data_IF_104836913993
#
_entry.id   IF_104836913993
#
_cell.length_a   1.000
_cell.length_b   1.000
_cell.length_c   1.000
_cell.angle_alpha   90.00
_cell.angle_beta   90.00
_cell.angle_gamma   90.00
#
_symmetry.space_group_name_H-M   'P 1'
#
loop_
_entity.id
_entity.type
_entity.pdbx_description
1 polymer ?
#
# COMPACT_ATOMS: atom_id res chain seq x y z
N UNK A 1 63.31 -41.47 78.18
CA UNK A 1 63.20 -41.91 77.22
C UNK A 1 61.34 -41.32 76.33
N UNK A 2 61.61 -39.90 75.93
CA UNK A 2 60.31 -39.82 75.96
C UNK A 2 59.51 -39.03 74.61
N UNK A 3 58.65 -39.65 74.56
CA UNK A 3 57.46 -38.92 73.54
C UNK A 3 56.38 -37.88 73.65
N UNK A 4 57.19 -37.43 72.40
CA UNK A 4 56.44 -35.77 72.45
C UNK A 4 55.58 -36.22 71.23
N UNK A 5 53.81 -35.37 71.83
CA UNK A 5 52.76 -35.77 70.55
C UNK A 5 52.62 -34.13 70.19
N UNK A 6 52.88 -33.73 68.50
CA UNK A 6 52.41 -32.98 68.38
C UNK A 6 51.00 -32.71 67.08
N UNK A 7 49.97 -32.35 68.05
CA UNK A 7 48.69 -32.02 67.36
C UNK A 7 48.72 -30.91 66.96
N UNK A 8 48.19 -31.05 65.49
CA UNK A 8 48.62 -30.40 64.33
C UNK A 8 46.73 -29.63 64.31
N UNK A 9 46.70 -28.23 64.80
CA UNK A 9 45.19 -27.88 64.37
C UNK A 9 44.89 -27.48 62.91
N UNK A 10 43.54 -28.27 62.51
CA UNK A 10 43.40 -27.97 61.19
C UNK A 10 42.35 -26.80 60.77
N UNK A 11 43.12 -25.48 60.42
CA UNK A 11 42.17 -24.77 60.19
C UNK A 11 40.94 -25.07 59.08
N UNK A 12 39.99 -25.15 58.89
CA UNK A 12 38.98 -25.59 57.89
C UNK A 12 38.33 -24.15 57.18
N UNK A 13 38.95 -23.71 56.12
CA UNK A 13 38.47 -22.49 55.85
C UNK A 13 37.60 -22.56 54.65
N UNK A 14 36.00 -21.89 55.15
CA UNK A 14 35.04 -21.66 54.16
C UNK A 14 34.99 -20.93 53.26
N UNK A 15 35.23 -21.83 52.11
CA UNK A 15 35.28 -20.73 50.98
C UNK A 15 33.48 -20.16 50.25
N UNK A 16 33.29 -18.96 51.30
CA UNK A 16 31.95 -18.66 50.28
C UNK A 16 31.52 -18.30 48.99
N UNK A 17 31.28 -19.20 48.06
CA UNK A 17 31.00 -18.42 46.67
C UNK A 17 30.02 -18.19 46.60
N UNK A 18 30.17 -16.74 46.67
CA UNK A 18 28.40 -16.00 45.84
C UNK A 18 28.59 -15.76 44.61
N UNK A 19 27.79 -16.76 44.24
CA UNK A 19 27.09 -16.47 42.71
C UNK A 19 26.38 -15.35 42.30
N UNK A 20 26.73 -14.51 42.35
CA UNK A 20 26.32 -13.39 41.06
C UNK A 20 25.72 -13.70 40.15
N UNK A 21 24.01 -13.96 40.27
CA UNK A 21 23.15 -13.95 39.26
C UNK A 21 22.95 -13.11 38.29
N UNK A 22 24.29 -13.39 37.29
CA UNK A 22 23.40 -12.15 36.15
C UNK A 22 22.40 -12.64 35.88
N UNK A 23 21.01 -11.62 35.65
CA UNK A 23 20.03 -11.37 35.02
C UNK A 23 20.64 -11.03 33.56
N UNK A 24 20.12 -11.59 32.61
CA UNK A 24 20.27 -11.61 31.05
C UNK A 24 19.73 -9.97 31.34
N UNK A 25 21.02 -9.61 30.70
CA UNK A 25 20.59 -8.12 30.41
C UNK A 25 19.61 -7.84 28.69
N UNK A 26 18.56 -7.51 28.81
CA UNK A 26 17.73 -7.25 27.65
C UNK A 26 18.74 -6.77 26.71
N UNK A 27 18.73 -7.46 25.30
CA UNK A 27 19.53 -6.99 23.84
C UNK A 27 18.75 -5.42 23.82
N UNK A 28 19.35 -4.80 24.01
CA UNK A 28 19.09 -3.34 23.43
C UNK A 28 19.28 -3.48 22.14
N UNK A 29 18.42 -3.63 21.27
CA UNK A 29 18.91 -3.30 19.75
C UNK A 29 19.60 -2.30 19.70
N UNK A 30 20.88 -1.70 19.14
CA UNK A 30 21.65 -1.06 18.72
C UNK A 30 20.84 -0.35 17.40
N UNK A 31 20.05 0.91 17.25
CA UNK A 31 19.84 1.84 16.13
C UNK A 31 21.16 1.44 15.52
N UNK A 32 20.85 1.10 14.55
CA UNK A 32 21.69 0.66 12.84
C UNK A 32 22.30 2.41 12.69
N UNK A 33 23.82 2.12 12.77
CA UNK A 33 24.70 3.45 12.23
C UNK A 33 23.94 3.97 11.24
N UNK A 34 23.00 4.96 10.69
CA UNK A 34 22.91 5.62 9.77
C UNK A 34 23.67 5.75 8.30
N UNK A 35 24.71 5.58 8.60
CA UNK A 35 25.93 5.35 7.33
C UNK A 35 25.46 4.06 6.83
N UNK A 36 25.43 2.98 6.72
CA UNK A 36 25.49 2.20 6.52
C UNK A 36 23.49 2.10 6.16
N UNK A 37 22.71 2.40 5.82
CA UNK A 37 21.34 2.27 5.98
C UNK A 37 21.79 1.78 3.99
N UNK A 38 20.96 1.04 3.29
CA UNK A 38 20.57 1.10 2.18
C UNK A 38 19.15 2.03 1.76
N UNK A 39 19.63 3.32 0.73
CA UNK A 39 18.82 4.40 0.22
C UNK A 39 17.86 3.25 -0.23
N UNK A 40 16.49 3.84 -0.37
CA UNK A 40 15.60 3.32 -0.82
C UNK A 40 14.76 4.56 -1.65
N UNK A 41 14.31 5.07 -3.18
CA UNK A 41 13.71 6.03 -3.36
C UNK A 41 12.30 5.25 -3.55
N UNK A 42 11.23 5.15 -3.15
CA UNK A 42 9.97 5.06 -3.31
C UNK A 42 9.23 5.84 -4.02
N UNK A 43 8.61 5.53 -5.31
CA UNK A 43 7.54 5.97 -5.79
C UNK A 43 6.47 5.94 -5.08
N UNK A 44 5.40 6.84 -4.72
CA UNK A 44 4.02 6.66 -4.58
C UNK A 44 2.90 6.47 -5.34
N UNK A 45 2.81 6.61 -6.29
CA UNK A 45 2.11 6.79 -7.16
C UNK A 45 0.95 7.73 -7.24
N UNK A 46 1.12 8.87 -5.86
CA UNK A 46 -0.34 9.81 -5.88
C UNK A 46 0.25 10.80 -4.88
N UNK A 47 -0.46 11.66 -5.37
CA UNK A 47 0.16 13.13 -4.23
C UNK A 47 0.09 12.55 -2.77
N UNK A 48 0.83 13.30 -2.03
CA UNK A 48 0.79 13.26 -0.61
C UNK A 48 -0.70 13.22 0.11
N UNK A 49 -0.60 11.74 0.93
CA UNK A 49 -2.46 11.64 1.67
C UNK A 49 -2.33 11.04 2.75
N UNK A 50 -2.79 11.40 3.66
CA UNK A 50 -3.33 10.46 4.91
C UNK A 50 -3.54 8.84 4.57
N UNK A 51 -3.74 8.50 3.48
CA UNK A 51 -4.23 6.79 2.97
C UNK A 51 -2.78 5.71 2.76
N UNK A 52 -1.15 7.22 3.18
CA UNK A 52 -0.08 6.70 2.82
C UNK A 52 0.44 6.75 4.52
N UNK A 53 -0.75 6.33 5.26
CA UNK A 53 0.10 6.89 6.72
C UNK A 53 0.92 5.75 7.49
N UNK A 54 0.40 3.92 7.08
CA UNK A 54 1.32 2.84 7.28
C UNK A 54 2.96 3.11 7.23
N UNK A 55 3.17 4.02 5.79
CA UNK A 55 4.38 4.34 5.56
C UNK A 55 5.22 5.29 5.97
N UNK A 56 4.35 6.45 6.72
CA UNK A 56 5.09 7.42 7.59
C UNK A 56 5.06 6.80 9.17
N UNK A 57 4.37 5.96 9.44
CA UNK A 57 4.38 5.07 10.36
C UNK A 57 5.42 4.48 10.34
N UNK A 58 5.49 3.70 9.45
CA UNK A 58 6.89 2.77 9.64
C UNK A 58 8.30 3.71 9.40
N UNK A 59 8.22 5.03 8.78
CA UNK A 59 9.36 5.84 9.02
C UNK A 59 9.77 6.34 10.77
N UNK A 60 8.67 6.96 11.08
CA UNK A 60 8.34 7.85 12.16
C UNK A 60 8.73 6.34 13.46
N UNK A 61 8.26 5.67 13.48
CA UNK A 61 8.55 4.68 14.46
C UNK A 61 10.19 3.59 14.03
N UNK A 62 10.57 3.78 13.18
CA UNK A 62 11.93 3.09 12.69
C UNK A 62 11.72 2.20 12.56
N UNK A 63 10.90 1.46 11.37
CA UNK A 63 10.88 0.27 11.08
C UNK A 63 11.72 -0.20 10.20
N UNK A 64 11.63 0.81 9.30
CA UNK A 64 12.53 0.94 7.58
C UNK A 64 14.28 0.60 8.36
N UNK A 65 14.37 1.35 9.36
CA UNK A 65 15.62 2.43 9.87
C UNK A 65 16.37 0.60 10.66
N UNK A 66 15.33 -0.20 11.30
CA UNK A 66 15.65 -1.97 11.98
C UNK A 66 15.81 -2.47 10.90
N UNK A 67 15.56 -2.04 9.93
CA UNK A 67 15.53 -3.43 8.46
C UNK A 67 17.06 -2.56 8.14
N UNK A 68 17.58 -1.72 8.08
CA UNK A 68 18.65 -1.46 7.12
C UNK A 68 18.65 -0.80 6.35
N UNK A 69 17.27 0.19 6.13
CA UNK A 69 16.55 0.76 4.99
C UNK A 69 15.96 2.44 5.52
N UNK A 70 16.78 3.49 4.89
CA UNK A 70 16.67 4.87 4.70
C UNK A 70 15.60 4.95 3.71
N UNK A 71 14.30 5.43 3.49
CA UNK A 71 13.29 5.64 2.46
C UNK A 71 13.36 7.35 2.71
N UNK A 72 13.02 7.41 1.06
CA UNK A 72 12.78 8.45 0.20
C UNK A 72 11.49 8.27 -0.15
N UNK A 73 10.13 9.44 0.42
CA UNK A 73 8.89 9.08 -1.23
C UNK A 73 9.07 10.12 -1.89
N UNK A 74 8.33 9.84 -3.17
CA UNK A 74 9.09 10.49 -4.41
C UNK A 74 7.20 10.29 -4.94
N UNK A 75 6.50 11.33 -4.77
CA UNK A 75 5.12 11.31 -5.19
C UNK A 75 4.78 11.46 -7.05
N UNK A 76 5.00 10.58 -7.68
CA UNK A 76 4.29 10.58 -8.94
C UNK A 76 3.64 10.38 -9.56
N UNK A 77 3.59 9.70 -10.80
CA UNK A 77 2.19 8.65 -11.22
C UNK A 77 2.83 7.56 -11.13
N UNK A 78 2.17 6.34 -11.26
CA UNK A 78 2.88 4.92 -10.86
C UNK A 78 3.73 4.37 -12.18
N UNK A 79 3.07 4.54 -13.02
CA UNK A 79 3.61 4.78 -14.51
C UNK A 79 5.01 4.89 -14.73
N UNK A 80 5.85 5.80 -13.82
CA UNK A 80 6.94 6.41 -13.71
C UNK A 80 7.91 5.44 -12.60
N UNK A 81 6.97 5.06 -11.38
CA UNK A 81 7.48 4.13 -10.67
C UNK A 81 8.19 2.77 -11.53
N UNK A 82 7.03 2.56 -12.05
CA UNK A 82 7.05 1.14 -13.06
C UNK A 82 7.89 0.96 -13.97
N UNK A 83 8.00 2.46 -14.56
CA UNK A 83 9.23 2.13 -15.90
C UNK A 83 10.48 1.88 -15.31
N UNK A 84 10.79 3.20 -13.68
CA UNK A 84 12.02 3.19 -13.31
C UNK A 84 12.48 1.64 -12.52
N UNK A 85 11.31 0.82 -12.04
CA UNK A 85 11.94 -0.53 -11.19
C UNK A 85 11.76 -1.37 -12.43
N UNK A 86 11.00 -1.33 -13.69
CA UNK A 86 11.45 -2.46 -14.56
C UNK A 86 12.79 -2.20 -15.59
N UNK A 87 13.06 -0.78 -15.27
CA UNK A 87 14.71 -0.66 -15.98
C UNK A 87 16.10 -1.24 -14.77
N UNK A 88 15.31 -1.70 -13.71
CA UNK A 88 16.42 -1.52 -12.61
C UNK A 88 17.04 -0.29 -11.99
N UNK A 89 16.71 0.71 -12.38
CA UNK A 89 17.15 2.25 -12.11
C UNK A 89 16.67 2.15 -10.67
N UNK A 90 15.52 1.78 -9.95
CA UNK A 90 14.73 1.82 -8.17
C UNK A 90 14.38 0.12 -8.32
N UNK A 91 14.52 0.01 -6.88
CA UNK A 91 14.10 -1.36 -6.31
C UNK A 91 12.85 -1.39 -6.13
N UNK A 92 12.36 -0.45 -5.65
CA UNK A 92 10.75 -0.53 -4.98
C UNK A 92 9.86 0.57 -5.77
N UNK A 93 8.56 0.16 -6.00
CA UNK A 93 7.13 1.19 -6.11
C UNK A 93 6.44 0.60 -5.60
N UNK A 94 5.56 1.60 -5.37
CA UNK A 94 3.90 1.58 -4.69
C UNK A 94 3.19 1.71 -6.26
N UNK A 95 2.29 1.00 -6.73
CA UNK A 95 1.68 1.01 -7.94
C UNK A 95 0.75 -0.32 -7.78
N UNK A 96 -0.97 0.19 -9.01
CA UNK A 96 -1.59 -1.03 -8.96
C UNK A 96 -1.31 -2.04 -9.51
N UNK A 97 -2.37 -2.97 -9.58
CA UNK A 97 -1.67 -4.49 -10.14
C UNK A 97 -1.68 -4.76 -11.27
N UNK A 98 -2.52 -3.75 -11.90
CA UNK A 98 -2.84 -3.83 -13.69
C UNK A 98 -1.47 -3.13 -14.34
N UNK A 99 -0.99 -2.25 -13.83
CA UNK A 99 0.60 -1.36 -14.15
C UNK A 99 1.39 -2.38 -13.86
N UNK A 100 1.58 -3.87 -13.42
CA UNK A 100 2.51 -4.88 -13.48
C UNK A 100 2.18 -5.81 -14.19
N UNK A 101 0.67 -5.93 -14.99
CA UNK A 101 0.00 -6.95 -16.06
C UNK A 101 0.81 -6.02 -17.08
N UNK A 102 0.10 -5.07 -17.02
CA UNK A 102 0.99 -3.85 -18.52
C UNK A 102 2.27 -3.81 -19.03
N UNK A 103 2.98 -3.91 -17.61
CA UNK A 103 4.35 -3.69 -17.67
C UNK A 103 5.18 -5.05 -18.26
N UNK A 104 4.99 -6.00 -17.52
CA UNK A 104 5.35 -7.49 -17.99
C UNK A 104 4.95 -7.75 -19.50
N UNK A 105 3.70 -7.26 -20.04
CA UNK A 105 3.58 -7.65 -21.52
C UNK A 105 4.33 -6.63 -22.58
N UNK A 106 5.07 -5.97 -21.80
CA UNK A 106 6.04 -4.73 -22.55
C UNK A 106 8.00 -5.95 -21.94
N UNK A 107 7.45 -7.05 -21.48
CA UNK A 107 8.62 -7.47 -21.66
C UNK A 107 9.36 -6.60 -19.66
N UNK A 108 9.15 -5.93 -19.54
CA UNK A 108 9.57 -5.26 -17.93
C UNK A 108 9.63 -6.18 -17.21
N UNK A 109 10.63 -6.64 -16.21
CA UNK A 109 10.92 -8.03 -15.47
C UNK A 109 10.42 -7.38 -14.16
N UNK A 110 8.95 -6.40 -13.80
CA UNK A 110 8.10 -6.13 -12.82
C UNK A 110 7.96 -7.29 -11.89
N UNK A 111 7.58 -7.17 -10.52
CA UNK A 111 7.19 -8.32 -9.74
C UNK A 111 6.45 -7.79 -8.49
N UNK A 112 5.12 -7.77 -8.45
CA UNK A 112 4.30 -7.99 -7.12
C UNK A 112 4.52 -8.79 -6.18
N UNK A 113 5.00 -7.68 -4.74
CA UNK A 113 5.70 -8.68 -3.67
C UNK A 113 4.94 -8.65 -2.58
N UNK A 114 4.04 -7.78 -2.26
CA UNK A 114 3.43 -7.29 -0.94
C UNK A 114 2.12 -6.55 -1.24
N UNK A 115 0.60 -6.73 -1.23
CA UNK A 115 -0.41 -6.35 -1.13
C UNK A 115 -0.46 -5.26 0.22
N UNK A 116 -0.81 -3.87 -0.17
CA UNK A 116 -1.03 -2.64 0.48
C UNK A 116 -3.01 -3.03 0.87
N UNK A 117 -3.49 -2.85 -0.26
CA UNK A 117 -4.68 -2.92 0.15
C UNK A 117 -5.61 -4.58 -0.72
N UNK A 118 -6.13 -4.40 0.36
CA UNK A 118 -7.15 -5.87 -0.34
C UNK A 118 -7.83 -5.70 -1.25
N UNK A 119 -8.90 -4.61 -1.12
CA UNK A 119 -9.46 -4.55 -2.06
C UNK A 119 -9.74 -3.65 -3.16
N UNK A 120 -10.37 -3.41 -4.27
CA UNK A 120 -9.81 -2.67 -5.45
C UNK A 120 -10.39 -1.46 -5.12
N UNK A 121 -9.87 -0.67 -4.95
CA UNK A 121 -10.45 0.60 -4.01
C UNK A 121 -11.27 1.75 -4.88
N UNK A 122 -11.36 1.62 -6.47
CA UNK A 122 -12.16 2.33 -7.33
C UNK A 122 -13.95 1.76 -7.51
N UNK A 123 -14.16 3.23 -7.46
CA UNK A 123 -15.93 3.52 -7.68
C UNK A 123 -15.49 4.24 -8.58
N UNK A 124 -17.09 4.34 -8.78
CA UNK A 124 -17.83 5.55 -9.92
C UNK A 124 -18.83 6.48 -8.49
N UNK A 125 -18.82 7.26 -8.16
CA UNK A 125 -19.61 8.37 -7.45
C UNK A 125 -20.25 9.29 -8.59
N UNK A 126 -22.03 9.66 -7.92
CA UNK A 126 -22.55 10.55 -8.46
C UNK A 126 -23.81 11.41 -7.66
N UNK A 127 -23.93 12.59 -7.85
CA UNK A 127 -25.05 12.87 -7.16
C UNK A 127 -26.36 11.81 -7.21
N UNK A 128 -26.87 11.65 -6.43
CA UNK A 128 -28.01 10.97 -6.34
C UNK A 128 -29.47 11.29 -6.92
N UNK A 129 -29.72 12.42 -7.31
CA UNK A 129 -30.52 13.09 -8.13
C UNK A 129 -29.98 12.82 -9.43
N UNK A 130 -28.73 12.06 -10.05
CA UNK A 130 -28.72 11.76 -11.40
C UNK A 130 -29.08 10.23 -11.43
N UNK A 131 -29.38 9.81 -10.18
CA UNK A 131 -29.91 8.05 -10.81
C UNK A 131 -28.98 7.23 -11.04
N UNK A 132 -27.84 7.20 -10.86
CA UNK A 132 -26.48 6.26 -11.21
C UNK A 132 -26.61 5.63 -9.92
N UNK A 133 -26.69 4.10 -9.99
CA UNK A 133 -26.59 3.69 -8.65
C UNK A 133 -26.31 2.22 -8.94
N UNK A 134 -25.87 1.64 -10.68
CA UNK A 134 -25.36 0.61 -10.72
C UNK A 134 -24.89 0.73 -12.32
N UNK A 135 -23.93 -0.41 -12.17
CA UNK A 135 -22.83 -0.16 -13.97
C UNK A 135 -23.96 0.36 -14.81
N UNK A 136 -24.89 -0.44 -15.20
CA UNK A 136 -25.77 -0.14 -16.35
C UNK A 136 -26.44 1.42 -16.53
N UNK A 137 -26.28 2.05 -15.30
CA UNK A 137 -27.15 3.38 -15.56
C UNK A 137 -25.84 4.07 -16.03
N UNK A 138 -24.97 4.18 -16.42
CA UNK A 138 -23.55 4.95 -17.04
C UNK A 138 -23.71 4.85 -18.47
N UNK A 139 -24.52 4.62 -19.27
CA UNK A 139 -24.57 5.15 -20.45
C UNK A 139 -25.10 6.39 -20.77
N UNK A 140 -24.52 6.80 -21.97
CA UNK A 140 -24.48 7.76 -22.31
C UNK A 140 -24.54 8.82 -21.13
N UNK A 141 -23.73 8.27 -19.85
CA UNK A 141 -22.94 9.72 -18.88
C UNK A 141 -21.78 10.37 -19.83
N UNK A 142 -21.55 11.47 -18.67
CA UNK A 142 -20.52 12.24 -19.13
C UNK A 142 -19.89 11.68 -17.59
N UNK A 143 -18.49 10.96 -17.65
CA UNK A 143 -17.74 10.58 -16.64
C UNK A 143 -16.45 10.97 -16.67
N UNK A 144 -15.74 11.81 -15.44
CA UNK A 144 -15.10 12.44 -15.39
C UNK A 144 -13.92 11.52 -14.16
N UNK A 145 -12.72 11.61 -15.31
CA UNK A 145 -11.44 10.54 -14.03
C UNK A 145 -10.09 11.41 -14.14
N UNK A 146 -9.01 10.87 -13.47
CA UNK A 146 -7.52 11.40 -13.80
C UNK A 146 -7.10 11.47 -14.57
N UNK A 147 -7.13 10.70 -15.34
CA UNK A 147 -6.60 9.90 -17.18
C UNK A 147 -7.45 9.07 -17.33
N UNK A 148 -7.24 8.45 -18.35
CA UNK A 148 -7.38 7.10 -19.64
C UNK A 148 -6.20 6.64 -19.26
N UNK A 149 -5.78 6.06 -18.22
CA UNK A 149 -4.59 5.03 -17.37
C UNK A 149 -4.93 5.15 -16.25
N UNK A 150 -4.19 4.48 -15.42
CA UNK A 150 -4.21 3.83 -14.25
C UNK A 150 -5.01 3.06 -13.52
N UNK A 151 -5.08 3.05 -12.21
CA UNK A 151 -6.50 2.37 -11.83
C UNK A 151 -8.02 2.69 -11.67
N UNK A 152 -8.05 4.12 -11.83
CA UNK A 152 -9.15 4.84 -12.29
C UNK A 152 -9.71 4.21 -13.35
N UNK A 153 -9.21 4.61 -14.76
CA UNK A 153 -9.76 4.01 -15.81
C UNK A 153 -9.78 2.39 -15.76
N UNK A 154 -8.70 1.52 -15.30
CA UNK A 154 -9.32 0.20 -15.32
C UNK A 154 -10.53 -0.30 -14.73
N UNK A 155 -10.63 0.42 -13.61
CA UNK A 155 -12.03 0.44 -12.50
C UNK A 155 -13.03 0.50 -13.37
N UNK A 156 -13.31 1.71 -14.05
CA UNK A 156 -14.50 2.68 -14.65
C UNK A 156 -14.36 1.29 -15.98
N UNK A 157 -13.10 0.57 -16.66
CA UNK A 157 -13.79 -0.13 -17.59
C UNK A 157 -14.36 -1.90 -16.81
N UNK A 158 -13.95 -1.96 -15.89
CA UNK A 158 -14.24 -3.36 -15.22
C UNK A 158 -15.70 -3.02 -14.77
N UNK A 159 -16.08 -1.94 -14.21
CA UNK A 159 -17.35 -1.51 -14.14
C UNK A 159 -18.35 -2.04 -15.38
N UNK A 160 -17.95 -1.11 -16.57
CA UNK A 160 -18.56 -0.99 -17.69
C UNK A 160 -18.99 -2.42 -18.64
N UNK A 161 -17.41 -3.11 -18.83
CA UNK A 161 -17.75 -5.14 -18.83
C UNK A 161 -18.36 -5.59 -18.29
N UNK A 162 -18.72 -5.38 -16.90
CA UNK A 162 -19.91 -6.45 -15.86
C UNK A 162 -21.21 -5.55 -16.62
N UNK A 163 -21.28 -4.35 -16.85
CA UNK A 163 -22.62 -4.34 -17.67
C UNK A 163 -22.84 -4.50 -19.27
N UNK A 164 -22.12 -5.29 -20.10
CA UNK A 164 -21.93 -5.44 -21.35
C UNK A 164 -21.79 -3.89 -22.08
N UNK A 165 -21.41 -2.82 -21.35
CA UNK A 165 -20.99 -1.68 -22.15
C UNK A 165 -19.58 -1.36 -22.63
N UNK A 166 -19.34 -0.81 -23.92
CA UNK A 166 -18.42 -0.53 -24.31
C UNK A 166 -17.79 0.76 -23.92
N UNK A 167 -16.70 1.47 -24.07
CA UNK A 167 -16.12 2.85 -23.72
C UNK A 167 -16.75 4.00 -24.29
N UNK A 168 -17.16 3.03 -25.45
CA UNK A 168 -17.92 4.10 -27.00
C UNK A 168 -19.42 4.71 -25.93
N UNK A 169 -19.84 3.83 -25.05
CA UNK A 169 -21.41 3.74 -24.72
C UNK A 169 -21.45 5.26 -23.55
N UNK A 170 -20.22 6.01 -23.26
CA UNK A 170 -19.55 6.87 -22.31
C UNK A 170 -19.36 8.00 -22.76
N UNK A 171 -19.43 8.99 -21.87
CA UNK A 171 -17.92 10.09 -22.22
C UNK A 171 -17.09 10.68 -21.36
N UNK A 172 -15.85 10.24 -21.71
CA UNK A 172 -14.73 10.20 -20.98
C UNK A 172 -13.96 11.44 -20.81
N UNK A 173 -13.97 11.81 -19.82
CA UNK A 173 -12.91 13.52 -19.25
C UNK A 173 -12.00 13.23 -18.52
N UNK A 174 -10.76 13.22 -19.04
CA UNK A 174 -9.58 13.29 -18.62
C UNK A 174 -9.63 15.08 -17.38
N UNK A 175 -9.96 14.86 -16.40
CA UNK A 175 -10.04 16.01 -15.39
C UNK A 175 -8.74 15.89 -14.28
N UNK A 176 -7.89 15.66 -14.28
CA UNK A 176 -6.89 15.47 -13.47
C UNK A 176 -7.16 14.97 -11.93
N UNK A 177 -6.99 15.59 -11.19
CA UNK A 177 -6.92 15.13 -9.54
C UNK A 177 -8.15 16.10 -9.19
N UNK A 178 -9.57 16.73 -9.91
CA UNK A 178 -10.69 17.39 -9.77
C UNK A 178 -12.08 16.78 -9.33
N UNK A 179 -11.79 15.69 -9.24
CA UNK A 179 -13.48 14.56 -9.09
C UNK A 179 -14.70 15.75 -8.29
N UNK A 180 -14.04 15.65 -7.03
CA UNK A 180 -15.11 16.63 -5.86
C UNK A 180 -15.19 17.58 -6.44
N UNK A 181 -14.70 18.81 -7.28
CA UNK A 181 -14.64 20.19 -7.59
C UNK A 181 -15.50 20.07 -9.13
N UNK A 182 -14.85 18.61 -9.68
CA UNK A 182 -16.12 18.94 -11.49
C UNK A 182 -17.61 18.79 -11.00
N UNK A 183 -17.84 17.05 -9.98
CA UNK A 183 -19.24 16.71 -9.81
C UNK A 183 -19.74 17.98 -8.91
N UNK A 184 -19.53 19.05 -8.13
CA UNK A 184 -19.89 19.78 -7.59
C UNK A 184 -20.34 21.16 -8.14
N UNK A 185 -19.83 21.43 -9.29
CA UNK A 185 -19.81 22.16 -10.62
C UNK A 185 -20.90 21.62 -11.47
N UNK A 186 -21.35 20.19 -11.15
CA UNK A 186 -22.55 19.46 -12.28
C UNK A 186 -21.55 19.78 -13.85
N UNK A 187 -20.04 19.68 -13.93
CA UNK A 187 -19.02 19.65 -14.96
C UNK A 187 -19.56 18.24 -15.60
N UNK A 188 -19.12 17.08 -14.60
CA UNK A 188 -19.45 15.84 -15.09
C UNK A 188 -20.71 14.82 -14.21
N UNK A 189 -21.12 14.26 -14.43
CA UNK A 189 -22.91 12.92 -13.91
C UNK A 189 -22.44 12.30 -13.24
N UNK A 190 -20.94 12.08 -13.41
CA UNK A 190 -20.29 10.90 -12.54
C UNK A 190 -19.16 11.19 -12.89
N UNK A 191 -18.05 10.64 -11.40
CA UNK A 191 -16.85 10.96 -11.51
C UNK A 191 -15.91 9.00 -10.59
N UNK A 192 -14.80 8.99 -11.75
CA UNK A 192 -14.08 7.46 -10.74
C UNK A 192 -13.26 8.22 -9.71
N UNK A 193 -13.67 7.82 -8.75
CA UNK A 193 -12.90 7.99 -7.28
C UNK A 193 -12.09 6.91 -6.92
N UNK A 194 -11.33 6.86 -5.79
CA UNK A 194 -11.26 6.02 -4.40
C UNK A 194 -12.04 6.53 -3.47
N UNK A 195 -12.85 4.81 -3.51
CA UNK A 195 -14.45 4.85 -2.48
C UNK A 195 -13.71 5.34 -0.88
N UNK A 196 -12.26 5.71 -0.46
CA UNK A 196 -12.04 5.92 0.52
C UNK A 196 -11.69 7.49 0.85
N UNK A 197 -11.73 7.86 -0.57
CA UNK A 197 -11.40 9.47 -0.14
C UNK A 197 -12.63 10.65 -0.57
N UNK A 198 -12.87 10.95 -1.98
CA UNK A 198 -13.21 11.88 -2.56
C UNK A 198 -15.08 11.59 -2.12
N UNK A 199 -15.71 10.11 -1.84
CA UNK A 199 -17.16 10.30 -1.28
C UNK A 199 -16.94 11.02 0.03
N UNK A 200 -16.22 10.82 0.71
CA UNK A 200 -16.73 11.35 2.15
C UNK A 200 -16.15 12.82 2.06
N UNK A 201 -15.47 13.45 1.13
CA UNK A 201 -15.33 14.61 0.81
C UNK A 201 -16.62 15.28 0.37
N UNK A 202 -17.27 14.64 -0.19
CA UNK A 202 -18.74 15.23 -1.03
C UNK A 202 -19.83 14.84 0.06
N UNK A 203 -19.81 13.98 0.58
CA UNK A 203 -20.42 13.60 2.09
C UNK A 203 -20.35 15.26 3.05
N UNK A 204 -19.11 15.34 3.38
CA UNK A 204 -18.98 16.67 4.40
C UNK A 204 -19.24 17.98 3.21
N UNK A 205 -19.32 17.62 2.63
CA UNK A 205 -19.86 19.13 2.07
C UNK A 205 -21.43 18.95 1.55
N UNK A 206 -22.36 18.23 2.09
CA UNK A 206 -23.78 18.21 2.20
C UNK A 206 -23.81 17.62 1.25
N UNK A 207 -23.51 16.81 0.08
CA UNK A 207 -24.24 16.04 -1.18
C UNK A 207 -25.00 14.54 -0.78
N UNK A 208 -25.42 14.71 -1.17
CA UNK A 208 -26.46 13.28 -1.34
C UNK A 208 -25.91 12.07 -2.54
N UNK A 209 -24.99 10.93 -2.61
CA UNK A 209 -24.40 10.65 -3.54
C UNK A 209 -24.86 9.11 -3.22
N UNK A 210 -25.03 8.71 -4.35
CA UNK A 210 -24.79 7.30 -4.98
C UNK A 210 -22.96 6.57 -5.28
N UNK A 211 -22.63 5.59 -4.88
CA UNK A 211 -21.36 5.07 -5.31
C UNK A 211 -21.76 3.56 -6.14
N UNK A 212 -20.91 3.32 -6.82
CA UNK A 212 -20.63 2.09 -7.29
C UNK A 212 -19.20 1.49 -7.15
N UNK A 213 -19.54 0.38 -6.22
CA UNK A 213 -17.96 0.05 -5.95
C UNK A 213 -17.60 -1.09 -7.02
N UNK A 214 -16.26 -1.15 -7.79
CA UNK A 214 -15.63 -2.25 -8.55
C UNK A 214 -15.30 -3.66 -7.38
N UNK A 215 -15.19 -3.36 -6.57
CA UNK A 215 -15.03 -4.54 -5.53
C UNK A 215 -16.25 -5.02 -5.43
N UNK A 216 -17.38 -4.62 -5.53
CA UNK A 216 -18.68 -5.21 -5.04
C UNK A 216 -19.22 -6.18 -6.55
N UNK A 217 -18.51 -5.78 -7.79
CA UNK A 217 -18.44 -6.39 -9.15
C UNK A 217 -17.57 -7.42 -9.12
N UNK A 218 -16.65 -7.01 -9.35
CA UNK A 218 -15.49 -8.25 -9.52
C UNK A 218 -13.96 -8.25 -8.57
N UNK A 219 -13.03 -9.04 -8.28
CA UNK A 219 -12.04 -8.90 -7.40
C UNK A 219 -10.63 -8.66 -9.04
N UNK A 220 -10.08 -7.55 -8.23
CA UNK A 220 -9.26 -7.19 -8.93
C UNK A 220 -8.31 -7.26 -8.39
N UNK A 221 -6.42 -7.27 -8.61
CA UNK A 221 -5.12 -6.99 -7.98
C UNK A 221 -4.78 -5.87 -7.55
N UNK A 222 -4.77 -5.27 -6.40
CA UNK A 222 -5.32 -3.82 -5.62
C UNK A 222 -3.56 -3.11 -5.64
N UNK A 223 -3.43 -2.35 -5.03
CA UNK A 223 -2.33 -1.37 -4.54
C UNK A 223 -1.16 -2.39 -3.75
N UNK A 224 -0.04 -2.28 -4.05
CA UNK A 224 0.78 -2.58 -3.83
C UNK A 224 2.03 -2.12 -3.59
N UNK A 225 2.68 -3.11 -3.42
CA UNK A 225 4.65 -2.67 -3.25
C UNK A 225 4.87 -3.86 -4.21
N UNK A 226 5.54 -3.32 -5.68
CA UNK A 226 6.45 -3.84 -6.21
C UNK A 226 7.53 -4.06 -6.18
N UNK A 227 8.80 -5.12 -7.14
CA UNK A 227 9.87 -5.03 -7.27
C UNK A 227 10.69 -5.29 -8.36
N UNK A 228 11.52 -5.79 -8.83
CA UNK A 228 11.76 -6.34 -10.00
C UNK A 228 12.49 -7.86 -9.54
N UNK A 229 12.69 -8.85 -11.04
CA UNK A 229 13.54 -9.85 -10.78
C UNK A 229 14.98 -9.67 -10.43
N UNK A 230 15.48 -8.78 -10.65
CA UNK A 230 17.07 -8.51 -10.66
C UNK A 230 17.37 -8.31 -8.83
N UNK A 231 16.46 -7.53 -8.33
CA UNK A 231 16.36 -6.83 -6.70
C UNK A 231 16.36 -8.62 -6.22
N UNK A 232 15.33 -9.06 -6.17
CA UNK A 232 14.46 -10.51 -5.70
C UNK A 232 15.88 -11.22 -5.63
N UNK A 233 16.32 -11.65 -6.73
CA UNK A 233 17.45 -12.63 -7.31
C UNK A 233 18.97 -12.24 -6.34
N UNK A 234 19.37 -10.85 -6.60
CA UNK A 234 20.81 -10.29 -5.54
C UNK A 234 20.60 -9.99 -4.04
N UNK A 235 19.17 -10.07 -3.99
CA UNK A 235 19.08 -9.56 -2.53
C UNK A 235 17.65 -9.50 -2.17
N UNK A 236 17.19 -10.63 -1.76
CA UNK A 236 15.23 -11.46 -1.33
C UNK A 236 15.40 -10.64 -0.16
N UNK A 237 17.28 -10.64 0.78
CA UNK A 237 16.04 -10.34 2.32
C UNK A 237 15.89 -8.94 2.28
N UNK A 238 16.16 -7.66 1.19
CA UNK A 238 15.92 -6.30 1.29
C UNK A 238 14.62 -6.40 0.74
N UNK A 239 13.92 -7.06 -0.16
CA UNK A 239 12.76 -7.81 -0.66
C UNK A 239 11.47 -7.82 0.92
N UNK A 240 12.02 -9.03 1.74
CA UNK A 240 11.52 -9.21 2.81
C UNK A 240 11.19 -7.97 3.73
N UNK A 241 12.65 -7.77 4.21
CA UNK A 241 12.51 -5.99 5.23
C UNK A 241 11.83 -5.34 4.60
N UNK A 242 11.47 -4.47 3.68
CA UNK A 242 10.32 -3.91 3.00
C UNK A 242 9.37 -4.31 3.36
N UNK A 243 9.02 -5.43 2.66
CA UNK A 243 7.60 -5.69 3.16
C UNK A 243 6.87 -5.85 4.74
N UNK A 244 8.35 -6.16 5.28
CA UNK A 244 8.09 -6.18 6.98
C UNK A 244 7.78 -5.50 7.65
N UNK A 245 8.52 -4.14 7.21
CA UNK A 245 8.56 -2.72 7.73
C UNK A 245 7.81 -1.74 7.03
N UNK A 246 6.86 -2.26 5.99
CA UNK A 246 5.47 -2.19 5.91
C UNK A 246 4.41 -2.39 6.40
N UNK A 247 4.22 -3.95 6.48
CA UNK A 247 3.25 -4.27 7.35
C UNK A 247 2.84 -4.09 8.57
N UNK A 248 4.67 -3.84 9.20
CA UNK A 248 4.85 -3.11 11.17
C UNK A 248 3.48 -1.83 10.53
N UNK A 249 4.11 -1.08 10.06
CA UNK A 249 3.07 0.11 9.19
C UNK A 249 1.88 0.60 9.27
N UNK A 250 1.47 -0.65 8.68
CA UNK A 250 0.43 -0.95 8.35
C UNK A 250 -0.64 -1.48 10.06
N UNK A 251 0.08 -2.47 10.13
CA UNK A 251 -0.67 -3.27 11.69
C UNK A 251 -0.49 -1.67 12.81
N UNK A 252 0.19 -1.38 12.92
CA UNK A 252 -0.01 0.27 13.77
C UNK A 252 -0.44 1.07 13.72
N UNK A 253 -0.92 1.55 12.25
CA UNK A 253 -1.89 2.70 11.66
C UNK A 253 -2.98 2.07 12.32
N UNK A 254 -3.70 0.37 12.09
CA UNK A 254 -4.76 0.23 12.43
C UNK A 254 -4.91 0.03 13.93
N UNK A 255 -3.82 -0.36 14.43
CA UNK A 255 -3.83 -0.31 15.76
C UNK A 255 -4.28 0.71 16.69
N UNK A 256 -3.66 2.42 16.30
CA UNK A 256 -3.84 3.59 16.76
C UNK A 256 -3.84 4.86 15.59
N UNK A 257 -5.14 4.61 14.96
CA UNK A 257 -5.49 5.72 14.11
C UNK A 257 -5.18 7.46 14.19
N UNK A 258 -4.96 7.26 15.78
CA UNK A 258 -5.14 8.44 16.08
C UNK A 258 -3.44 9.24 16.15
N UNK A 259 -2.34 8.35 16.46
CA UNK A 259 -1.10 8.61 16.26
C UNK A 259 -0.88 8.25 14.97
N UNK A 260 -1.37 7.66 13.95
CA UNK A 260 -1.23 7.62 12.68
C UNK A 260 -1.56 9.01 11.70
N UNK A 261 -2.66 9.52 12.60
CA UNK A 261 -3.25 10.51 11.84
C UNK A 261 -1.89 11.83 11.95
N UNK A 262 -1.83 11.78 13.31
CA UNK A 262 -0.65 13.08 13.90
C UNK A 262 0.72 12.74 13.33
N UNK A 263 1.17 12.07 12.97
CA UNK A 263 2.30 11.62 11.64
C UNK A 263 2.10 11.69 10.98
N UNK A 264 1.07 11.47 9.94
CA UNK A 264 0.74 12.02 8.60
C UNK A 264 1.01 13.35 8.45
N UNK A 265 0.78 14.60 9.67
CA UNK A 265 0.81 15.84 9.53
C UNK A 265 2.23 16.07 9.03
N UNK A 266 2.98 15.21 9.51
CA UNK A 266 4.67 15.57 9.15
C UNK A 266 4.84 15.81 7.33
N UNK A 267 3.90 14.84 6.60
CA UNK A 267 4.72 14.34 5.33
C UNK A 267 3.45 15.05 4.91
N UNK A 268 1.91 15.31 5.21
CA UNK A 268 1.28 15.83 4.04
C UNK A 268 1.02 16.97 4.12
N UNK A 269 1.59 17.83 3.22
CA UNK A 269 1.36 19.63 3.62
C UNK A 269 0.27 19.85 3.47
N UNK A 270 -0.05 20.78 4.52
CA UNK A 270 -1.44 21.97 4.97
C UNK A 270 -2.26 20.92 5.71
N UNK A 271 -2.08 19.40 5.94
CA UNK A 271 -3.04 18.94 6.63
C UNK A 271 -3.52 19.08 7.94
N UNK A 272 -2.45 20.26 8.93
CA UNK A 272 -2.93 20.26 10.18
C UNK A 272 -3.76 21.71 9.91
N UNK A 273 -3.93 22.05 8.34
CA UNK A 273 -4.64 23.30 8.47
C UNK A 273 -6.16 22.70 7.78
N UNK A 274 -5.90 21.72 7.28
CA UNK A 274 -7.13 21.11 6.44
C UNK A 274 -8.60 20.84 7.37
N UNK A 275 -9.48 20.36 7.01
CA UNK A 275 -10.53 19.88 7.52
C UNK A 275 -9.94 18.55 8.50
N UNK A 276 -9.54 18.53 9.26
CA UNK A 276 -8.84 17.63 10.40
C UNK A 276 -10.29 16.44 10.56
N UNK A 277 -11.37 16.36 10.18
CA UNK A 277 -12.49 15.79 10.47
C UNK A 277 -12.74 14.70 9.59
N UNK A 278 -12.87 15.85 8.50
CA UNK A 278 -12.82 14.85 7.26
C UNK A 278 -11.53 14.11 6.51
N UNK A 279 -10.16 14.40 7.12
CA UNK A 279 -9.37 13.85 6.46
C UNK A 279 -8.81 12.49 7.74
N UNK A 280 -9.17 12.71 8.58
CA UNK A 280 -9.54 11.76 9.69
C UNK A 280 -10.31 10.26 9.24
N UNK A 281 -11.63 10.92 8.68
CA UNK A 281 -12.35 10.12 7.95
C UNK A 281 -11.99 9.34 6.73
N UNK A 282 -11.54 9.71 6.05
CA UNK A 282 -10.41 9.36 4.77
C UNK A 282 -9.37 8.22 5.69
N UNK A 283 -9.03 8.39 6.57
CA UNK A 283 -8.14 7.37 7.47
C UNK A 283 -8.48 6.32 7.77
N UNK A 284 -9.82 6.48 8.33
CA UNK A 284 -10.82 5.50 8.87
C UNK A 284 -11.26 4.58 7.78
N UNK A 285 -11.73 5.24 6.78
CA UNK A 285 -11.92 4.44 5.42
C UNK A 285 -10.63 4.12 5.16
N UNK A 286 -9.80 3.74 4.96
CA UNK A 286 -8.54 3.68 4.25
C UNK A 286 -8.06 2.73 5.31
N UNK A 287 -8.65 2.28 6.34
CA UNK A 287 -7.70 1.22 7.36
C UNK A 287 -9.02 -0.04 6.84
N UNK A 288 -10.11 0.19 6.75
CA UNK A 288 -11.03 -1.08 6.54
C UNK A 288 -10.38 -1.99 5.00
N UNK A 289 -9.57 -0.88 4.04
CA UNK A 289 -8.74 -1.71 2.82
C UNK A 289 -7.46 -2.54 3.59
N UNK A 290 -6.90 -1.94 4.80
CA UNK A 290 -6.00 -2.36 5.21
C UNK A 290 -6.05 -3.73 6.44
N UNK A 291 -7.07 -3.90 6.73
CA UNK A 291 -7.67 -4.88 7.78
C UNK A 291 -8.10 -5.73 7.23
N UNK A 292 -7.04 -7.50 7.54
CA UNK A 292 -7.56 -8.81 6.77
C UNK A 292 -6.85 -9.49 7.32
N UNK A 293 -7.29 -10.76 7.74
CA UNK A 293 -6.89 -12.02 8.18
C UNK A 293 -5.35 -12.14 7.84
N UNK A 294 -4.61 -11.95 6.38
CA UNK A 294 -3.83 -12.42 6.21
C UNK A 294 -2.76 -10.94 5.11
N UNK A 295 -2.37 -10.17 6.31
CA UNK A 295 -1.55 -8.89 5.96
C UNK A 295 -0.67 -9.05 4.97
N UNK A 296 -0.92 -7.92 3.43
CA UNK A 296 0.23 -8.24 2.75
C UNK A 296 0.01 -9.67 1.66
N UNK A 297 -0.96 -10.16 1.63
CA UNK A 297 -1.26 -11.54 0.94
C UNK A 297 -1.65 -10.68 -0.32
N UNK A 298 -1.73 -11.47 -1.79
CA UNK A 298 -2.44 -11.17 -2.77
C UNK A 298 -2.84 -12.50 -3.38
N UNK A 299 -4.28 -12.48 -3.59
CA UNK A 299 -4.80 -13.88 -4.05
C UNK A 299 -4.83 -13.50 -5.59
N UNK A 300 -4.34 -14.99 -5.89
CA UNK A 300 -4.74 -15.54 -7.54
C UNK A 300 -5.54 -15.28 -8.33
N UNK A 301 -6.78 -15.38 -7.73
CA UNK A 301 -8.00 -14.71 -8.85
C UNK A 301 -8.01 -13.48 -8.67
N UNK A 302 -7.92 -12.44 -8.06
CA UNK A 302 -7.76 -11.24 -8.23
C UNK A 302 -6.66 -10.74 -9.71
N UNK A 303 -5.52 -11.36 -9.72
CA UNK A 303 -4.34 -11.45 -10.68
C UNK A 303 -5.13 -12.14 -12.05
N UNK A 304 -5.76 -13.45 -12.04
CA UNK A 304 -6.80 -13.81 -12.80
C UNK A 304 -8.06 -13.53 -14.07
N UNK A 305 -8.54 -12.20 -12.89
CA UNK A 305 -9.68 -11.61 -13.24
C UNK A 305 -9.13 -10.33 -13.57
N UNK A 306 -7.81 -9.62 -13.29
CA UNK A 306 -7.27 -8.43 -13.76
C UNK A 306 -6.77 -8.86 -15.02
N UNK A 307 -5.98 -9.77 -15.36
CA UNK A 307 -5.80 -10.35 -16.74
C UNK A 307 -6.80 -10.64 -17.45
N UNK A 308 -7.36 -11.34 -17.26
CA UNK A 308 -8.82 -11.66 -18.06
C UNK A 308 -9.24 -10.03 -18.50
N UNK A 309 -9.36 -8.87 -17.94
CA UNK A 309 -10.41 -8.13 -18.13
C UNK A 309 -9.25 -7.09 -19.35
N UNK A 310 -7.65 -7.02 -19.33
CA UNK A 310 -7.06 -6.35 -19.58
C UNK A 310 -6.83 -7.59 -20.72
N UNK A 311 -7.15 -8.35 -21.40
CA UNK A 311 -6.98 -9.12 -22.37
C UNK A 311 -8.63 -8.52 -23.23
N UNK A 312 -9.33 -8.55 -22.49
CA UNK A 312 -10.87 -7.73 -23.26
C UNK A 312 -10.96 -6.79 -23.39
N UNK A 313 -10.36 -5.91 -22.78
CA UNK A 313 -9.98 -4.57 -23.49
C UNK A 313 -8.81 -4.25 -24.51
N UNK A 314 -7.88 -5.24 -24.73
CA UNK A 314 -6.81 -5.64 -25.49
C UNK A 314 -5.54 -4.62 -25.09
N UNK A 315 -5.47 -4.17 -23.68
CA UNK A 315 -4.51 -3.67 -23.57
C UNK A 315 -3.18 -4.61 -23.35
N UNK A 316 -3.45 -5.95 -23.28
CA UNK A 316 -2.68 -6.83 -23.45
C UNK A 316 -3.00 -7.94 -24.63
N UNK A 317 -2.46 -8.54 -25.37
CA UNK A 317 -2.81 -9.06 -26.75
C UNK A 317 -2.78 -10.63 -25.92
N UNK A 318 -2.24 -11.16 -25.10
CA UNK A 318 -2.10 -12.66 -24.73
C UNK A 318 -1.75 -12.89 -23.25
N UNK A 319 -1.97 -13.58 -22.55
CA UNK A 319 -1.72 -14.79 -21.66
C UNK A 319 -0.81 -14.17 -21.01
N UNK A 320 -0.52 -13.55 -19.47
CA UNK A 320 0.88 -13.60 -19.44
C UNK A 320 0.86 -14.92 -18.35
N UNK A 321 2.68 -15.07 -17.54
CA UNK A 321 2.55 -15.80 -16.92
C UNK A 321 2.39 -15.37 -15.60
N UNK A 322 1.39 -15.65 -14.79
CA UNK A 322 1.11 -14.89 -13.46
C UNK A 322 2.19 -15.30 -12.35
N UNK A 323 2.39 -16.26 -12.30
CA UNK A 323 3.80 -16.83 -11.17
C UNK A 323 5.20 -15.69 -11.40
N UNK A 324 4.97 -15.36 -12.55
CA UNK A 324 6.28 -14.10 -12.31
C UNK A 324 5.45 -12.79 -12.42
N UNK A 325 4.21 -12.61 -12.40
CA UNK A 325 3.52 -11.11 -11.72
C UNK A 325 3.84 -10.86 -10.63
N UNK A 326 3.33 -11.87 -10.12
CA UNK A 326 3.50 -11.55 -8.19
C UNK A 326 3.58 -13.10 -7.36
N UNK A 327 4.49 -12.58 -6.43
CA UNK A 327 4.73 -13.61 -5.25
C UNK A 327 4.08 -13.46 -3.76
N UNK A 328 3.88 -14.25 -2.95
CA UNK A 328 3.48 -14.31 -1.96
C UNK A 328 4.34 -14.62 -1.02
N UNK A 329 5.60 -14.55 -1.51
CA UNK A 329 6.91 -15.59 -0.55
C UNK A 329 7.64 -14.61 0.52
N UNK A 330 7.56 -13.28 0.16
CA UNK A 330 8.42 -12.00 1.46
C UNK A 330 6.93 -11.75 2.44
N UNK A 331 6.13 -12.34 2.58
CA UNK A 331 4.97 -11.64 3.59
C UNK A 331 4.50 -12.85 4.50
N UNK A 332 6.28 -13.02 5.33
CA UNK A 332 5.81 -13.89 6.62
C UNK A 332 5.93 -13.20 7.83
#
# INVERSE_FOLDING_TARGET
MSHWRRFAFLSLIILILTACSASPAGQVQSTPDPSQLVQVRLPMGYIPNVQFAPFYVAVEKGYFAAEGIDIEFDYNFETDGVALVGANELQFAVVSGEQVLLARAQDLPVVYVTAWWHDYPVGVVAKTEKGIRQPEDLVGRRIGLPGLFGASYIGLRALLNQAGLEESDVTLDAIGYNQVEALLADQEEAVVIYVNNEPIQLQNQGQAIDLIRVADYVQLASNGLISNEATISKNPELVQSMARAILRGVADAIADPDEAFEISKKYVENLAQADQTVQKQVLLASIEFWETDRPGYSDPVAWENMQALLLDMGLISTPLDLEKAFTNDFIQ
#
